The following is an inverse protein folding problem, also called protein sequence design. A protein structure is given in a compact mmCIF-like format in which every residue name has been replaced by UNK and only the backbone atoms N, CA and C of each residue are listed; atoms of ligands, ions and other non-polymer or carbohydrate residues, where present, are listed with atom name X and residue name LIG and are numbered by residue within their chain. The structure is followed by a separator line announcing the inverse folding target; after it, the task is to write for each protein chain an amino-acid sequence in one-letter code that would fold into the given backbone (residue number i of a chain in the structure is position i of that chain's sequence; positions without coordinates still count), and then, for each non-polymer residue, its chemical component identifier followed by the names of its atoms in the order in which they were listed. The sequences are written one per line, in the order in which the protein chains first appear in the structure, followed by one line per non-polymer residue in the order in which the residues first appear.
data_IF_762993142297
#
_entry.id   IF_762993142297
#
_cell.length_a   1.000
_cell.length_b   1.000
_cell.length_c   1.000
_cell.angle_alpha   90.00
_cell.angle_beta   90.00
_cell.angle_gamma   90.00
#
_symmetry.space_group_name_H-M   'P 1'
#
loop_
_entity.id
_entity.type
_entity.pdbx_description
1 polymer ?
#
# COMPACT_ATOMS: atom_id res chain seq x y z
N UNK A 1 0.50 7.42 -13.66
CA UNK A 1 1.39 7.13 -15.02
C UNK A 1 1.36 6.04 -15.37
N UNK A 2 2.07 4.98 -14.63
CA UNK A 2 2.12 3.15 -15.22
C UNK A 2 1.09 2.81 -16.02
N UNK A 3 -0.30 2.97 -15.31
CA UNK A 3 -1.08 2.48 -16.13
C UNK A 3 -2.16 3.50 -16.95
N UNK A 4 -1.71 4.50 -17.47
CA UNK A 4 -2.30 5.37 -18.25
C UNK A 4 -1.53 5.40 -19.53
N UNK A 5 -2.61 5.49 -21.20
CA UNK A 5 -2.13 5.37 -22.32
C UNK A 5 -1.25 6.77 -22.65
N UNK A 6 -1.17 7.48 -22.13
CA UNK A 6 -0.45 8.99 -22.22
C UNK A 6 0.75 9.04 -21.53
N UNK A 7 0.63 7.93 -20.46
CA UNK A 7 1.96 8.12 -19.30
C UNK A 7 3.21 8.56 -19.87
N UNK A 8 3.73 7.96 -21.30
CA UNK A 8 4.94 8.49 -21.82
C UNK A 8 5.30 9.60 -22.34
N UNK A 9 3.84 10.22 -22.91
CA UNK A 9 3.73 11.64 -23.28
C UNK A 9 4.16 12.71 -22.36
N UNK A 10 3.29 12.11 -21.35
CA UNK A 10 3.05 13.01 -20.25
C UNK A 10 4.86 13.37 -19.38
N UNK A 11 5.57 12.33 -19.40
CA UNK A 11 6.92 11.92 -18.85
C UNK A 11 7.59 12.63 -19.95
N UNK A 12 7.85 13.13 -20.97
CA UNK A 12 8.33 13.37 -21.59
C UNK A 12 8.26 15.17 -21.86
N UNK A 13 7.20 15.54 -21.39
CA UNK A 13 6.09 16.76 -21.65
C UNK A 13 6.69 17.86 -20.52
N UNK A 14 6.71 16.83 -19.27
CA UNK A 14 7.47 17.05 -17.65
C UNK A 14 8.81 17.21 -18.24
N UNK A 15 9.72 16.21 -19.07
CA UNK A 15 10.96 16.75 -19.19
C UNK A 15 12.00 17.74 -20.21
N UNK A 16 10.58 18.26 -20.91
CA UNK A 16 11.11 19.04 -21.73
C UNK A 16 10.62 20.85 -21.34
N UNK A 17 9.80 20.75 -20.17
CA UNK A 17 9.44 21.72 -19.21
C UNK A 17 10.50 21.82 -18.04
N UNK A 18 11.24 20.61 -17.67
CA UNK A 18 11.51 21.13 -15.56
C UNK A 18 12.86 20.16 -16.05
N UNK A 19 13.39 19.43 -17.17
CA UNK A 19 14.36 19.09 -17.08
C UNK A 19 14.68 17.71 -16.02
N UNK A 20 13.75 16.85 -15.88
CA UNK A 20 13.49 16.52 -15.03
C UNK A 20 13.50 14.95 -15.77
N UNK A 21 13.77 14.07 -15.78
CA UNK A 21 13.52 12.81 -16.07
C UNK A 21 12.68 11.72 -15.25
N UNK A 22 11.99 11.22 -15.69
CA UNK A 22 11.09 10.42 -14.83
C UNK A 22 10.94 9.28 -15.87
N UNK A 23 11.27 8.22 -14.80
CA UNK A 23 11.04 7.07 -15.03
C UNK A 23 10.04 6.23 -14.48
N UNK A 24 9.40 5.23 -15.91
CA UNK A 24 8.26 4.35 -15.04
C UNK A 24 8.48 3.15 -14.75
N UNK A 25 8.56 2.95 -13.27
CA UNK A 25 8.56 1.15 -13.23
C UNK A 25 7.48 0.56 -13.53
N UNK A 26 7.67 -0.61 -13.13
CA UNK A 26 6.61 -1.52 -13.25
C UNK A 26 6.56 -1.83 -11.68
N UNK A 27 5.73 -2.92 -11.57
CA UNK A 27 5.21 -2.83 -10.18
C UNK A 27 5.75 -3.95 -9.61
N UNK A 28 6.63 -4.70 -10.30
CA UNK A 28 8.16 -5.86 -9.79
C UNK A 28 8.96 -4.99 -8.90
N UNK A 29 9.14 -3.78 -9.47
CA UNK A 29 10.26 -3.29 -9.56
C UNK A 29 9.73 -2.59 -8.12
N UNK A 30 8.58 -1.60 -7.75
CA UNK A 30 8.17 -1.03 -6.88
C UNK A 30 8.22 -1.79 -6.15
N UNK A 31 7.89 -3.15 -5.83
CA UNK A 31 7.81 -3.95 -4.75
C UNK A 31 8.91 -4.35 -4.62
N UNK A 32 10.16 -4.52 -5.78
CA UNK A 32 11.39 -4.33 -4.95
C UNK A 32 11.97 -3.42 -4.19
N UNK A 33 11.79 -2.28 -4.27
CA UNK A 33 12.00 -0.75 -4.07
C UNK A 33 11.89 -0.82 -2.52
N UNK A 34 10.39 -1.22 -2.20
CA UNK A 34 10.13 -0.96 -1.48
C UNK A 34 10.05 -2.45 -0.23
N UNK A 35 10.96 -3.78 -0.79
CA UNK A 35 11.50 -4.36 -0.18
C UNK A 35 12.83 -4.19 0.88
N UNK A 36 13.42 -3.39 -0.06
CA UNK A 36 14.72 -2.80 0.38
C UNK A 36 14.58 -1.39 1.39
N UNK A 37 13.28 -1.16 1.78
CA UNK A 37 12.91 -0.28 2.92
C UNK A 37 12.98 -0.89 4.71
N UNK A 38 13.71 -0.79 4.80
CA UNK A 38 14.22 -1.29 6.47
C UNK A 38 12.72 -1.72 7.55
N UNK A 39 11.44 -2.48 6.72
CA UNK A 39 10.34 -2.89 7.55
C UNK A 39 10.80 -3.78 9.04
N UNK A 40 11.91 -4.17 8.61
CA UNK A 40 12.67 -4.84 10.24
C UNK A 40 12.61 -3.84 11.37
N UNK A 41 12.59 -2.61 11.50
CA UNK A 41 12.63 -2.20 12.72
C UNK A 41 10.93 -1.81 13.05
N UNK A 42 10.25 -2.24 12.38
CA UNK A 42 8.32 -2.24 12.27
C UNK A 42 7.96 -3.85 12.52
N UNK A 43 8.89 -4.45 12.37
CA UNK A 43 8.50 -6.17 12.32
C UNK A 43 9.05 -7.41 13.00
N UNK A 44 8.54 -7.51 13.95
CA UNK A 44 9.01 -8.95 14.34
C UNK A 44 8.99 -10.25 13.77
N UNK A 45 10.88 -10.40 13.46
CA UNK A 45 11.30 -11.51 12.67
C UNK A 45 10.80 -12.61 12.94
N UNK A 46 9.80 -13.16 13.82
CA UNK A 46 9.38 -14.06 13.96
C UNK A 46 8.10 -13.78 13.86
N UNK A 47 7.58 -13.27 13.18
CA UNK A 47 5.75 -13.29 12.69
C UNK A 47 5.87 -13.16 11.10
N UNK A 48 4.60 -13.42 10.93
CA UNK A 48 3.97 -13.31 9.84
C UNK A 48 3.44 -12.49 9.34
N UNK A 49 3.77 -11.78 7.98
CA UNK A 49 2.93 -10.42 7.37
C UNK A 49 2.52 -10.86 5.81
N UNK A 50 1.18 -9.71 5.55
CA UNK A 50 0.95 -9.56 4.25
C UNK A 50 1.15 -7.96 4.17
N UNK A 51 2.28 -7.59 3.35
CA UNK A 51 2.48 -6.37 2.68
C UNK A 51 1.30 -6.25 2.21
N UNK A 52 0.87 -4.64 2.36
CA UNK A 52 -0.12 -4.25 0.98
C UNK A 52 0.20 -2.77 0.66
N UNK A 53 0.44 -2.37 -0.57
CA UNK A 53 0.28 -1.06 -1.07
C UNK A 53 -0.20 -0.40 -1.91
N UNK A 54 -1.18 0.03 -1.35
CA UNK A 54 -2.79 0.27 -2.20
C UNK A 54 -2.70 1.65 -3.05
N UNK A 55 -2.50 1.52 -4.12
CA UNK A 55 -1.96 2.45 -5.20
C UNK A 55 -3.54 2.56 -5.98
N UNK A 56 -3.63 4.06 -7.06
CA UNK A 56 -4.84 3.94 -7.80
C UNK A 56 -5.27 2.93 -8.73
N UNK A 57 -4.55 2.57 -9.33
CA UNK A 57 -4.60 1.40 -10.66
C UNK A 57 -4.43 0.22 -10.14
N UNK A 58 -3.42 -0.11 -8.95
CA UNK A 58 -3.02 -1.92 -8.83
C UNK A 58 -2.83 -1.54 -7.23
N UNK A 59 -2.84 -2.69 -6.81
CA UNK A 59 -2.49 -3.12 -5.52
C UNK A 59 -1.37 -3.81 -5.11
N UNK A 60 -0.39 -4.18 -4.75
CA UNK A 60 0.46 -4.76 -4.65
C UNK A 60 0.92 -5.48 -2.86
N UNK A 61 0.62 -6.43 -3.35
CA UNK A 61 0.75 -7.56 -1.95
C UNK A 61 2.37 -7.98 -2.18
N UNK A 62 2.52 -8.53 -1.09
CA UNK A 62 4.01 -9.32 -0.48
C UNK A 62 3.46 -10.42 0.71
N UNK A 63 3.86 -11.47 0.88
CA UNK A 63 4.42 -12.16 2.11
C UNK A 63 5.83 -11.99 2.66
N UNK A 64 5.58 -12.02 3.82
CA UNK A 64 6.64 -12.03 4.58
C UNK A 64 6.95 -13.28 5.55
N UNK A 65 7.99 -13.78 5.85
CA UNK A 65 8.23 -14.77 6.76
C UNK A 65 10.02 -14.64 7.43
N UNK A 66 9.23 -14.63 8.93
CA UNK A 66 10.51 -14.63 9.35
C UNK A 66 11.59 -13.22 8.80
N UNK A 67 10.96 -11.97 8.40
CA UNK A 67 11.64 -10.90 8.03
C UNK A 67 11.97 -11.26 6.57
N UNK A 68 11.79 -12.09 5.95
CA UNK A 68 12.36 -12.20 4.40
C UNK A 68 11.06 -11.98 3.62
N UNK A 69 10.85 -11.64 2.42
CA UNK A 69 10.00 -11.81 1.12
C UNK A 69 9.79 -12.94 0.79
N UNK A 70 8.91 -13.82 0.99
CA UNK A 70 8.62 -15.15 0.43
C UNK A 70 8.19 -15.10 -0.89
N UNK A 71 7.23 -14.36 -1.42
CA UNK A 71 6.39 -14.16 -2.71
C UNK A 71 5.78 -12.43 -2.57
N UNK A 72 5.59 -12.01 -4.14
CA UNK A 72 4.78 -10.94 -4.21
C UNK A 72 3.83 -11.02 -5.32
N UNK A 73 2.96 -10.35 -5.60
CA UNK A 73 2.25 -10.21 -6.64
C UNK A 73 1.16 -8.84 -6.60
N UNK A 74 1.48 -7.98 -7.73
CA UNK A 74 0.49 -7.05 -8.33
C UNK A 74 -1.10 -7.24 -8.55
N UNK A 75 -1.78 -6.92 -8.06
CA UNK A 75 -3.62 -6.59 -8.87
C UNK A 75 -3.92 -5.90 -9.16
N UNK A 76 -4.69 -5.53 -10.54
CA UNK A 76 -5.57 -4.40 -10.98
C UNK A 76 -6.77 -4.18 -9.94
N UNK A 77 -6.54 -4.17 -9.08
CA UNK A 77 -7.79 -3.90 -7.56
C UNK A 77 -6.66 -2.15 -7.10
N UNK A 78 -6.97 -0.83 -7.60
CA UNK A 78 -6.98 0.30 -7.04
C UNK A 78 -8.19 1.21 -6.89
N UNK A 79 -7.66 2.13 -6.14
CA UNK A 79 -8.65 2.90 -4.93
C UNK A 79 -9.49 3.59 -6.86
N UNK A 80 -8.95 4.07 -7.63
CA UNK A 80 -9.50 4.53 -8.87
C UNK A 80 -10.45 3.82 -9.42
N UNK A 81 -9.74 2.65 -9.60
CA UNK A 81 -10.56 1.32 -10.11
C UNK A 81 -11.86 0.82 -9.47
N UNK A 82 -11.61 1.15 -8.04
CA UNK A 82 -12.78 0.67 -7.60
C UNK A 82 -13.91 1.28 -7.02
N UNK A 83 -13.56 3.02 -7.77
CA UNK A 83 -14.18 4.19 -7.17
C UNK A 83 -14.59 4.09 -8.88
N UNK A 84 -14.85 3.74 -10.07
CA UNK A 84 -15.04 3.68 -11.10
C UNK A 84 -16.01 2.35 -11.54
N UNK A 85 -16.09 1.80 -10.74
CA UNK A 85 -16.66 0.41 -10.68
C UNK A 85 -15.70 -1.02 -11.54
N UNK A 86 -14.91 -0.78 -12.47
CA UNK A 86 -14.10 -1.36 -12.92
C UNK A 86 -13.58 -2.58 -12.87
N UNK A 87 -13.56 -3.22 -11.57
CA UNK A 87 -12.82 -4.24 -10.78
C UNK A 87 -14.06 -5.30 -10.90
N UNK A 88 -13.35 -6.56 -12.08
CA UNK A 88 -14.08 -7.55 -11.73
C UNK A 88 -14.03 -8.21 -10.95
N UNK A 89 -15.11 -9.44 -10.77
CA UNK A 89 -16.25 -10.06 -9.45
C UNK A 89 -14.60 -11.49 -9.77
N UNK A 90 -13.81 -11.42 -10.75
CA UNK A 90 -12.94 -12.58 -10.95
C UNK A 90 -11.52 -12.25 -11.06
N UNK A 91 -11.39 -11.01 -10.58
CA UNK A 91 -10.08 -10.35 -9.78
C UNK A 91 -10.50 -10.32 -8.50
N UNK A 92 -11.08 -10.29 -7.72
CA UNK A 92 -11.30 -10.22 -6.33
C UNK A 92 -11.06 -11.84 -5.45
N UNK A 93 -11.69 -12.80 -6.62
CA UNK A 93 -11.50 -14.18 -6.07
C UNK A 93 -10.12 -14.56 -6.37
N UNK A 94 -9.50 -14.10 -7.20
CA UNK A 94 -8.29 -14.09 -7.56
C UNK A 94 -7.39 -13.86 -6.41
N UNK A 95 -7.58 -12.65 -6.16
CA UNK A 95 -6.77 -11.67 -4.96
C UNK A 95 -6.97 -13.30 -3.64
N UNK A 96 -8.33 -13.34 -2.91
CA UNK A 96 -8.87 -13.98 -2.04
C UNK A 96 -7.61 -15.14 -2.21
N UNK A 97 -8.23 -15.74 -3.03
CA UNK A 97 -7.28 -17.24 -3.15
C UNK A 97 -5.96 -16.77 -3.09
N UNK A 98 -4.88 -15.89 -3.76
CA UNK A 98 -3.86 -15.98 -3.41
C UNK A 98 -3.30 -15.40 -1.90
N UNK A 99 -4.20 -14.48 -0.99
CA UNK A 99 -4.04 -14.53 0.16
C UNK A 99 -4.13 -15.82 0.59
N UNK A 100 -5.19 -16.50 0.68
CA UNK A 100 -5.29 -17.87 1.60
C UNK A 100 -4.28 -18.70 1.37
N UNK A 101 -4.06 -18.93 -0.18
CA UNK A 101 -3.09 -19.87 0.05
C UNK A 101 -1.81 -19.87 0.30
N UNK A 102 -1.43 -18.31 0.08
CA UNK A 102 0.21 -18.00 0.87
C UNK A 102 -0.19 -18.37 1.95
N UNK A 103 -1.21 -17.84 3.20
CA UNK A 103 -0.76 -17.22 4.28
C UNK A 103 -2.04 -18.49 5.36
N UNK A 104 -2.25 -19.83 4.77
CA UNK A 104 -3.10 -20.50 5.41
C UNK A 104 -2.42 -21.53 6.46
N UNK A 105 -0.73 -21.71 6.05
CA UNK A 105 -0.10 -22.18 6.74
C UNK A 105 0.62 -22.00 8.02
N UNK A 106 0.25 -20.70 7.67
CA UNK A 106 0.66 -19.77 9.26
C UNK A 106 -0.39 -19.14 10.26
N UNK A 107 0.07 -19.78 11.84
CA UNK A 107 -0.57 -19.94 13.07
C UNK A 107 -1.27 -18.57 12.91
N UNK A 108 -0.60 -17.73 13.04
CA UNK A 108 -0.59 -15.99 13.39
C UNK A 108 0.03 -14.94 11.69
N UNK A 109 -0.97 -14.20 11.44
CA UNK A 109 -0.41 -13.30 10.39
C UNK A 109 -1.03 -11.65 10.50
N UNK A 110 0.11 -10.59 10.74
CA UNK A 110 -0.78 -9.69 10.49
C UNK A 110 -0.39 -8.83 9.37
N UNK A 111 -1.25 -7.97 8.97
CA UNK A 111 -1.09 -6.59 7.88
C UNK A 111 -0.26 -5.68 8.00
N UNK A 112 1.04 -5.14 7.13
CA UNK A 112 1.64 -3.73 6.71
C UNK A 112 0.89 -3.37 5.89
N UNK A 113 0.33 -1.85 6.06
CA UNK A 113 -0.59 -1.00 5.29
C UNK A 113 0.08 -0.18 4.60
N UNK A 114 0.29 -0.01 4.01
CA UNK A 114 1.38 1.39 2.88
C UNK A 114 0.05 1.89 2.30
N UNK A 115 0.41 3.29 1.97
CA UNK A 115 -0.04 4.04 0.92
C UNK A 115 -0.85 5.19 1.99
N UNK A 116 -1.16 6.31 1.11
CA UNK A 116 -1.20 7.97 1.79
C UNK A 116 -2.80 7.32 2.38
N UNK A 117 -3.88 6.64 2.33
CA UNK A 117 -5.22 6.37 2.54
C UNK A 117 -4.89 6.13 4.11
N UNK A 118 -3.69 4.95 4.16
CA UNK A 118 -3.94 4.29 5.71
C UNK A 118 -2.91 5.19 6.27
N UNK A 119 -2.58 5.25 6.20
CA UNK A 119 -1.41 6.69 6.75
C UNK A 119 -2.22 7.88 7.36
N UNK A 120 -3.09 8.47 6.32
CA UNK A 120 -4.43 9.27 6.77
C UNK A 120 -4.77 8.70 8.26
N UNK A 121 -5.83 7.21 7.66
CA UNK A 121 -6.88 6.96 9.11
C UNK A 121 -5.75 6.44 10.24
N UNK A 122 -4.75 5.98 9.92
CA UNK A 122 -3.70 6.07 11.17
C UNK A 122 -3.64 7.40 11.97
N UNK A 123 -3.27 8.10 11.36
CA UNK A 123 -3.29 9.98 11.73
C UNK A 123 -5.10 10.33 12.66
N UNK A 124 -5.57 9.69 11.92
CA UNK A 124 -7.19 10.20 12.65
C UNK A 124 -7.39 9.10 14.34
N UNK A 125 -7.05 7.69 13.94
CA UNK A 125 -6.48 7.20 15.04
C UNK A 125 -6.10 7.73 16.32
N UNK A 126 -5.29 9.05 15.96
CA UNK A 126 -4.78 9.05 17.04
C UNK A 126 -3.50 8.30 17.97
N UNK A 127 -3.27 6.80 17.16
CA UNK A 127 -2.36 5.88 17.77
C UNK A 127 -1.03 6.49 17.83
N UNK A 128 -0.19 5.98 18.46
CA UNK A 128 1.37 6.48 18.88
C UNK A 128 1.89 5.35 17.48
N UNK A 129 3.14 5.96 16.91
CA UNK A 129 3.58 5.23 15.54
C UNK A 129 4.03 3.61 16.48
N UNK A 130 4.41 2.79 15.53
CA UNK A 130 4.31 1.21 16.00
C UNK A 130 3.41 0.57 16.29
N UNK A 131 2.32 1.08 16.87
CA UNK A 131 0.94 0.39 17.32
C UNK A 131 -0.20 0.70 16.50
N UNK A 132 -0.45 -1.07 16.21
CA UNK A 132 -1.38 -1.18 15.05
C UNK A 132 -2.78 -1.06 15.25
N UNK A 133 -3.18 -0.89 14.56
CA UNK A 133 -4.61 -0.79 14.57
C UNK A 133 -5.43 -2.13 14.37
N UNK A 134 -6.69 -2.27 14.94
CA UNK A 134 -7.31 -3.69 14.91
C UNK A 134 -8.37 -3.74 13.44
N UNK A 135 -8.61 -5.07 12.96
CA UNK A 135 -9.44 -5.28 12.52
C UNK A 135 -10.54 -4.09 12.81
N UNK A 136 -11.33 -4.57 13.90
CA UNK A 136 -12.18 -3.70 14.67
C UNK A 136 -12.53 -2.39 14.14
N UNK A 137 -11.23 -2.02 14.65
CA UNK A 137 -11.54 -0.21 14.54
C UNK A 137 -11.43 0.32 12.79
N UNK A 138 -10.96 -0.25 12.27
CA UNK A 138 -10.11 -0.33 10.63
C UNK A 138 -12.59 -0.33 10.19
N UNK A 139 -12.54 -1.66 10.77
CA UNK A 139 -14.16 -1.85 10.34
C UNK A 139 -15.26 -0.83 10.43
N UNK A 140 -14.65 -0.62 12.00
CA UNK A 140 -16.32 0.39 12.34
C UNK A 140 -16.05 2.06 11.51
N UNK A 141 -14.73 2.20 11.54
CA UNK A 141 -14.24 3.47 10.94
C UNK A 141 -14.83 3.67 9.50
N UNK A 142 -14.62 2.21 8.74
CA UNK A 142 -15.31 2.17 7.52
C UNK A 142 -16.75 2.18 7.18
N UNK A 143 -17.43 2.18 8.03
CA UNK A 143 -19.05 1.75 8.44
C UNK A 143 -19.08 3.29 8.44
N UNK A 144 -18.59 3.88 9.63
CA UNK A 144 -18.72 5.51 9.95
C UNK A 144 -18.42 6.47 8.30
N UNK A 145 -17.26 6.28 7.63
CA UNK A 145 -17.19 6.75 6.32
C UNK A 145 -18.38 6.63 5.25
N UNK A 146 -18.60 5.60 5.68
CA UNK A 146 -19.94 5.05 4.64
C UNK A 146 -20.89 5.83 4.51
N UNK A 147 -21.30 6.09 6.18
CA UNK A 147 -22.62 7.63 6.34
C UNK A 147 -22.56 8.75 5.97
N UNK A 148 -21.07 9.08 5.89
CA UNK A 148 -20.66 10.32 5.07
C UNK A 148 -20.71 10.45 3.89
N UNK A 149 -21.52 11.57 3.92
CA UNK A 149 -21.93 12.09 1.80
C UNK A 149 -20.11 12.70 1.21
N UNK A 150 -19.76 12.36 0.61
CA UNK A 150 -18.29 13.16 -0.26
C UNK A 150 -18.18 14.33 0.44
N UNK A 151 -19.09 15.55 0.42
CA UNK A 151 -18.30 16.50 1.21
C UNK A 151 -18.77 16.87 2.67
N UNK A 152 -19.41 16.20 3.41
CA UNK A 152 -19.26 16.18 4.82
C UNK A 152 -17.58 15.01 5.03
N UNK A 153 -17.06 13.99 3.90
CA UNK A 153 -16.13 13.41 4.06
C UNK A 153 -14.85 14.98 4.63
N UNK A 154 -14.82 16.43 3.77
CA UNK A 154 -14.13 17.03 3.65
C UNK A 154 -14.20 18.02 4.29
N UNK A 155 -15.26 18.44 4.86
CA UNK A 155 -15.85 19.50 5.88
C UNK A 155 -16.00 19.21 6.93
N UNK A 156 -15.91 17.80 7.73
CA UNK A 156 -16.17 17.18 8.92
C UNK A 156 -15.08 16.39 9.70
N UNK A 157 -14.58 15.65 8.37
CA UNK A 157 -13.29 14.30 8.79
C UNK A 157 -11.68 15.20 7.90
N UNK A 158 -12.27 16.26 7.74
CA UNK A 158 -10.63 17.18 7.32
C UNK A 158 -10.14 16.49 6.29
N UNK A 159 -10.67 15.57 5.43
CA UNK A 159 -10.19 14.82 4.19
C UNK A 159 -9.62 15.75 2.87
N UNK A 160 -8.80 15.75 2.46
CA UNK A 160 -8.24 16.43 1.17
C UNK A 160 -9.40 16.11 0.00
N UNK A 161 -9.69 17.07 -1.23
CA UNK A 161 -10.56 16.68 -1.94
C UNK A 161 -10.06 15.07 -2.75
N UNK A 162 -9.17 14.94 -2.88
CA UNK A 162 -8.11 14.05 -3.65
C UNK A 162 -8.34 12.86 -2.81
N UNK A 163 -8.68 12.67 -1.56
CA UNK A 163 -8.95 11.45 -0.76
C UNK A 163 -10.13 11.26 -0.28
N UNK A 164 -11.07 12.38 -0.32
CA UNK A 164 -12.52 12.20 0.30
C UNK A 164 -13.50 11.13 -0.95
N UNK A 165 -12.92 10.94 -2.00
CA UNK A 165 -13.69 9.57 -2.84
C UNK A 165 -12.85 8.48 -2.61
N UNK A 166 -11.51 8.53 -2.66
CA UNK A 166 -10.93 7.16 -2.87
C UNK A 166 -10.54 6.17 -0.96
N UNK A 167 -10.99 6.57 -0.15
CA UNK A 167 -10.62 6.75 0.92
C UNK A 167 -11.22 5.05 1.64
N UNK A 168 -12.37 5.20 1.11
CA UNK A 168 -13.43 3.99 0.73
C UNK A 168 -13.23 2.68 0.34
N UNK A 169 -13.05 2.99 -0.65
CA UNK A 169 -11.84 1.95 -2.02
C UNK A 169 -10.50 1.14 -1.02
N UNK A 170 -9.52 2.43 -0.56
CA UNK A 170 -8.69 1.73 0.01
C UNK A 170 -9.20 0.98 1.17
N UNK A 171 -10.00 1.29 1.95
CA UNK A 171 -10.60 0.96 3.01
C UNK A 171 -10.98 -0.80 3.02
N UNK A 172 -11.75 -0.78 1.98
CA UNK A 172 -12.42 -2.25 1.36
C UNK A 172 -10.77 -2.79 1.08
N UNK A 173 -9.71 -2.62 0.24
CA UNK A 173 -8.77 -3.45 0.10
C UNK A 173 -7.92 -3.47 1.02
N UNK A 174 -7.94 -2.95 2.12
CA UNK A 174 -7.04 -3.57 3.54
C UNK A 174 -8.22 -4.49 4.26
N UNK A 175 -9.50 -4.21 5.03
CA UNK A 175 -10.13 -4.85 5.49
C UNK A 175 -10.39 -6.52 4.65
N UNK A 176 -10.31 -6.37 3.42
CA UNK A 176 -10.71 -7.90 2.20
C UNK A 176 -8.57 -8.42 2.88
N UNK A 177 -7.56 -7.77 2.51
CA UNK A 177 -6.50 -8.23 3.32
C UNK A 177 -6.70 -9.08 4.68
N UNK A 178 -6.94 -8.19 5.62
CA UNK A 178 -6.92 -8.45 6.77
C UNK A 178 -8.43 -9.73 7.07
N UNK A 179 -9.17 -10.04 6.50
CA UNK A 179 -10.31 -10.66 6.73
C UNK A 179 -9.67 -12.30 6.10
N UNK A 180 -9.49 -11.81 4.73
CA UNK A 180 -8.64 -13.34 4.07
C UNK A 180 -7.73 -13.89 4.60
N UNK A 181 -6.54 -13.15 5.18
CA UNK A 181 -5.58 -13.75 6.25
C UNK A 181 -5.78 -14.27 7.47
N UNK A 182 -6.30 -13.84 7.73
CA UNK A 182 -7.23 -13.91 9.01
C UNK A 182 -6.33 -12.82 10.14
N UNK A 183 -6.45 -11.85 9.79
CA UNK A 183 -5.06 -10.90 10.65
C UNK A 183 -6.00 -9.85 11.70
N UNK A 184 -5.96 -9.83 12.42
CA UNK A 184 -6.51 -9.13 13.77
C UNK A 184 -5.39 -7.75 14.03
N UNK A 185 -4.30 -7.20 13.53
CA UNK A 185 -3.74 -6.23 13.44
C UNK A 185 -3.25 -5.51 12.16
N UNK A 186 -3.14 -4.72 12.12
CA UNK A 186 -2.47 -3.52 10.73
C UNK A 186 -1.49 -2.54 11.23
N UNK A 187 -0.58 -3.20 11.14
CA UNK A 187 0.88 -1.44 11.17
C UNK A 187 0.66 -1.12 9.71
N UNK A 188 1.53 0.44 10.22
CA UNK A 188 1.42 1.38 9.54
C UNK A 188 2.62 2.38 9.91
N UNK A 189 3.57 1.46 9.42
CA UNK A 189 4.70 2.37 9.13
C UNK A 189 5.48 3.59 8.64
N UNK A 190 4.50 4.30 8.16
CA UNK A 190 4.49 5.26 7.45
C UNK A 190 5.94 5.45 6.91
N UNK A 191 5.95 4.24 6.00
CA UNK A 191 7.20 3.80 4.82
C UNK A 191 6.55 4.10 3.28
N UNK A 192 6.94 4.32 2.68
CA UNK A 192 6.80 4.77 1.12
C UNK A 192 8.08 4.27 -0.10
N UNK A 193 7.87 3.73 -1.21
CA UNK A 193 8.40 3.64 -2.48
C UNK A 193 9.61 4.55 -1.85
N UNK A 194 9.34 6.19 -1.91
CA UNK A 194 10.46 7.14 -1.77
C UNK A 194 11.33 6.83 -0.59
N UNK A 195 10.87 6.60 0.41
CA UNK A 195 12.31 5.77 1.35
C UNK A 195 13.18 4.55 1.07
N UNK A 196 12.41 3.83 0.56
CA UNK A 196 13.35 2.70 -0.42
C UNK A 196 13.85 3.19 -1.62
N UNK A 197 13.60 4.05 -2.44
CA UNK A 197 14.65 4.61 -2.96
C UNK A 197 15.78 5.16 -2.58
N UNK A 198 15.47 6.50 -1.66
CA UNK A 198 16.52 7.16 -0.62
C UNK A 198 17.35 5.83 -0.12
N UNK A 199 17.09 5.37 0.61
CA UNK A 199 18.10 3.73 0.86
C UNK A 199 18.97 3.49 -0.19
N UNK A 200 18.33 2.75 -1.09
CA UNK A 200 19.18 2.29 -2.38
C UNK A 200 19.92 2.97 -2.61
N UNK A 201 19.88 4.51 -3.56
CA UNK A 201 20.82 5.73 -3.55
C UNK A 201 21.83 5.78 -2.78
N UNK A 202 21.71 6.35 -1.90
CA UNK A 202 22.79 5.83 -0.62
C UNK A 202 23.44 4.58 -0.57
N UNK A 203 22.95 3.10 -0.48
CA UNK A 203 24.09 2.31 -0.58
C UNK A 203 24.80 2.21 -1.40
N UNK A 204 23.87 2.69 -2.76
CA UNK A 204 24.68 2.67 -4.72
C UNK A 204 26.07 3.99 -4.49
N UNK A 205 25.22 4.70 -3.43
CA UNK A 205 26.68 6.11 -3.62
C UNK A 205 27.90 5.87 -2.72
N UNK A 206 27.53 4.99 -1.51
CA UNK A 206 28.56 4.57 -0.47
C UNK A 206 29.52 3.73 -1.08
N UNK A 207 29.03 2.69 -1.60
CA UNK A 207 29.54 1.55 -2.10
C UNK A 207 30.42 1.86 -3.81
N UNK A 208 29.71 2.92 -3.92
CA UNK A 208 30.94 3.47 -5.03
C UNK A 208 32.07 4.01 -4.77
N UNK A 209 32.14 4.78 -3.48
CA UNK A 209 33.04 5.71 -2.73
C UNK A 209 33.92 4.95 -1.79
N UNK A 210 33.71 3.21 -1.70
CA UNK A 210 34.29 2.25 -1.09
C UNK A 210 35.58 2.32 -1.99
N UNK A 211 35.34 1.76 -3.49
CA UNK A 211 35.81 1.12 -4.66
C UNK A 211 37.08 1.98 -4.70
N UNK A 212 36.83 3.28 -5.12
CA UNK A 212 37.53 4.74 -5.67
C UNK A 212 39.02 4.46 -4.44
#
# INVERSE_FOLDING_TARGET
MREAANGNEIAQEIFEHSKIQIDIIDGEEEAAIIAETDLHEYIDNDRNYVYVDVGGGSTEFSIIHNGEKVTSKSFRIGTVRLLNDIVKRETWLELENWIKTNTDKYDKVDVIGSGGNINKIFKISGKAIGKPLTYFYLSTYYHTLKSYSYEERITELDLNQDRADVIIPAMQIYLSAMKWSKAKHIYVPKIGLSDGIIKSLYYETISSKVIS
#
